data_IF_006745531396
#
_entry.id   IF_006745531396
#
_cell.length_a   1.000
_cell.length_b   1.000
_cell.length_c   1.000
_cell.angle_alpha   90.00
_cell.angle_beta   90.00
_cell.angle_gamma   90.00
#
_symmetry.space_group_name_H-M   'P 1'
#
loop_
_entity.id
_entity.type
_entity.pdbx_description
1 polymer ?
#
# COMPACT_ATOMS: atom_id res chain seq x y z
N UNK A 1 24.60 4.45 8.65
CA UNK A 1 23.66 3.61 7.59
C UNK A 1 22.45 4.57 7.13
N UNK A 2 22.39 4.96 6.17
CA UNK A 2 20.74 6.08 5.98
C UNK A 2 19.65 5.61 5.11
N UNK A 3 18.31 5.57 5.83
CA UNK A 3 17.10 4.96 5.31
C UNK A 3 16.24 5.97 5.03
N UNK A 4 15.50 5.67 3.97
CA UNK A 4 14.32 6.31 3.80
C UNK A 4 13.51 5.32 4.26
N UNK A 5 12.17 6.10 5.01
CA UNK A 5 10.92 5.31 5.60
C UNK A 5 9.68 5.80 4.84
N UNK A 6 9.09 5.59 4.13
CA UNK A 6 7.82 5.66 3.21
C UNK A 6 6.32 4.94 4.25
N UNK A 7 5.43 6.00 4.56
CA UNK A 7 4.23 5.71 5.45
C UNK A 7 3.21 5.68 4.82
N UNK A 8 2.18 5.26 4.69
CA UNK A 8 1.26 5.34 3.69
C UNK A 8 -0.49 4.95 4.72
N UNK A 9 -1.21 4.85 4.71
CA UNK A 9 -2.67 4.12 4.88
C UNK A 9 -3.59 3.75 4.38
N UNK A 10 -4.42 2.58 4.70
CA UNK A 10 -5.88 2.48 4.08
C UNK A 10 -7.00 2.24 4.75
N UNK A 11 -7.68 2.81 4.60
CA UNK A 11 -9.22 2.44 5.34
C UNK A 11 -9.94 3.44 6.06
N UNK A 12 -9.29 4.43 6.14
CA UNK A 12 -9.37 5.41 7.08
C UNK A 12 -10.80 6.35 6.58
N UNK A 13 -11.44 6.06 5.82
CA UNK A 13 -13.23 6.53 5.58
C UNK A 13 -13.92 6.42 6.46
N UNK A 14 -13.60 5.85 8.02
CA UNK A 14 -14.30 5.92 9.21
C UNK A 14 -15.01 4.74 9.14
N UNK A 15 -15.92 4.16 10.43
CA UNK A 15 -16.46 3.18 10.95
C UNK A 15 -17.90 3.49 10.33
N UNK A 16 -18.43 2.43 9.52
CA UNK A 16 -19.99 2.23 9.15
C UNK A 16 -20.34 3.20 8.15
N UNK A 17 -18.79 3.73 7.24
CA UNK A 17 -19.57 4.56 6.47
C UNK A 17 -19.44 3.94 4.97
N UNK A 18 -19.20 2.73 4.59
CA UNK A 18 -19.43 2.02 3.57
C UNK A 18 -17.88 1.53 3.03
N UNK A 19 -16.94 2.18 4.12
CA UNK A 19 -15.31 1.66 3.49
C UNK A 19 -15.24 0.30 4.47
N UNK A 20 -13.64 0.10 4.27
CA UNK A 20 -13.16 -1.27 4.27
C UNK A 20 -13.39 -1.38 6.59
N UNK A 21 -13.60 -2.87 6.14
CA UNK A 21 -13.62 -3.25 7.56
C UNK A 21 -12.35 -2.98 8.54
N UNK A 22 -11.20 -2.96 8.10
CA UNK A 22 -9.64 -2.74 8.55
C UNK A 22 -9.18 -1.24 7.87
N UNK A 23 -8.63 -1.11 9.22
CA UNK A 23 -7.28 -0.06 9.12
C UNK A 23 -6.25 -0.41 8.58
N UNK A 24 -5.26 -0.04 8.69
CA UNK A 24 -4.39 -0.50 7.84
C UNK A 24 -3.33 0.87 8.12
N UNK A 25 -1.94 0.42 8.82
CA UNK A 25 -1.11 1.96 8.34
C UNK A 25 0.57 0.72 8.02
N UNK A 26 1.22 1.32 7.43
CA UNK A 26 2.38 0.26 7.06
C UNK A 26 3.40 1.60 6.73
N UNK A 27 4.38 1.10 6.66
CA UNK A 27 6.05 1.70 6.50
C UNK A 27 6.56 1.04 5.84
N UNK A 28 7.42 1.26 4.45
CA UNK A 28 8.38 1.00 3.54
C UNK A 28 9.83 1.41 3.86
N UNK A 29 10.66 0.54 4.70
CA UNK A 29 12.13 1.04 4.88
C UNK A 29 13.11 0.57 3.80
N UNK A 30 13.67 1.36 3.21
CA UNK A 30 14.26 0.98 2.02
C UNK A 30 15.79 1.98 2.40
N UNK A 31 16.93 1.47 2.17
CA UNK A 31 18.59 2.03 2.06
C UNK A 31 18.37 3.29 1.45
N UNK A 32 18.92 4.36 1.30
CA UNK A 32 18.93 5.42 0.76
C UNK A 32 19.80 5.22 -0.65
N UNK A 33 20.78 4.17 -0.66
CA UNK A 33 21.20 3.48 -1.58
C UNK A 33 20.50 3.14 -2.42
N UNK A 34 19.58 1.80 -2.32
CA UNK A 34 19.18 1.36 -3.16
C UNK A 34 17.70 2.05 -3.53
N UNK A 35 17.42 3.43 -3.18
CA UNK A 35 15.98 4.01 -2.91
C UNK A 35 16.03 4.41 -4.27
N UNK A 36 16.81 4.16 -5.40
CA UNK A 36 16.54 4.79 -6.73
C UNK A 36 16.11 3.76 -7.82
N UNK A 37 17.02 2.66 -7.27
CA UNK A 37 16.76 1.69 -7.62
C UNK A 37 15.35 0.63 -7.53
N UNK A 38 14.70 0.97 -6.64
CA UNK A 38 13.14 0.41 -6.41
C UNK A 38 12.37 1.37 -6.41
N UNK A 39 12.75 2.71 -7.23
CA UNK A 39 11.58 3.74 -7.68
C UNK A 39 11.26 3.20 -9.07
N UNK A 40 12.80 2.94 -10.06
CA UNK A 40 13.12 2.18 -10.89
C UNK A 40 12.23 0.99 -11.52
N UNK A 41 12.08 0.17 -9.99
CA UNK A 41 11.32 -1.32 -10.21
C UNK A 41 9.64 -1.13 -10.59
N UNK A 42 9.21 0.17 -10.16
CA UNK A 42 7.70 0.76 -10.35
C UNK A 42 7.94 1.33 -11.97
N UNK A 43 8.65 1.76 -12.56
CA UNK A 43 8.38 2.06 -14.08
C UNK A 43 8.49 0.72 -14.83
N UNK A 44 9.41 -0.23 -14.41
CA UNK A 44 9.93 -1.37 -15.18
C UNK A 44 7.88 -2.28 -14.81
N UNK A 45 7.72 -2.19 -14.33
CA UNK A 45 6.64 -2.97 -13.66
C UNK A 45 5.20 -2.37 -14.60
N UNK A 46 5.33 -0.93 -14.71
CA UNK A 46 4.31 -0.26 -15.28
C UNK A 46 4.63 -0.69 -17.33
N UNK A 47 5.39 -0.73 -17.22
CA UNK A 47 6.18 -0.79 -18.77
C UNK A 47 5.24 -2.69 -19.29
N UNK A 48 6.03 -3.36 -18.19
CA UNK A 48 5.70 -4.74 -18.23
C UNK A 48 4.05 -5.25 -18.45
N UNK A 49 2.85 -4.10 -17.59
CA UNK A 49 1.75 -4.80 -17.62
C UNK A 49 1.21 -3.58 -18.72
N UNK A 50 1.78 -2.80 -19.21
CA UNK A 50 0.93 -1.57 -20.98
C UNK A 50 0.60 -0.58 -20.00
N UNK A 51 1.12 -0.49 -18.89
CA UNK A 51 0.67 1.49 -18.45
C UNK A 51 1.63 2.43 -18.72
N UNK A 52 1.31 2.83 -20.12
CA UNK A 52 1.96 3.60 -20.80
C UNK A 52 1.95 5.20 -19.95
N UNK A 53 1.90 5.56 -19.53
CA UNK A 53 1.63 6.76 -18.90
C UNK A 53 2.59 6.38 -17.05
N UNK A 54 3.77 6.70 -16.86
CA UNK A 54 4.52 6.64 -16.09
C UNK A 54 3.93 7.50 -14.47
N UNK A 55 3.51 9.01 -15.18
CA UNK A 55 2.89 9.41 -14.06
C UNK A 55 1.69 8.96 -13.19
N UNK A 56 1.10 8.21 -13.82
CA UNK A 56 -0.40 7.71 -13.19
C UNK A 56 0.29 6.69 -12.11
N UNK A 57 -0.26 6.93 -11.09
CA UNK A 57 0.06 5.61 -9.87
C UNK A 57 -0.42 3.94 -10.66
N UNK A 58 0.59 3.50 -9.69
CA UNK A 58 0.31 1.81 -9.68
C UNK A 58 -0.63 1.60 -8.72
N UNK A 59 -2.54 1.46 -9.29
CA UNK A 59 -3.02 1.14 -8.22
C UNK A 59 -3.68 0.05 -8.03
N UNK A 60 -3.55 -1.47 -7.30
CA UNK A 60 -3.86 -2.44 -7.05
C UNK A 60 -5.42 -2.97 -7.29
N UNK A 61 -6.05 -1.89 -7.26
CA UNK A 61 -7.58 -2.09 -7.90
C UNK A 61 -7.86 -1.92 -9.47
N UNK A 62 -6.71 -1.42 -10.05
CA UNK A 62 -6.57 -1.40 -11.81
C UNK A 62 -6.01 -2.79 -12.35
N UNK A 63 -5.34 -3.68 -11.14
CA UNK A 63 -5.07 -4.94 -11.65
C UNK A 63 -6.11 -5.92 -11.27
N UNK A 64 -6.84 -5.96 -10.74
CA UNK A 64 -7.77 -6.99 -9.88
C UNK A 64 -8.19 -7.74 -11.17
N UNK A 65 -8.72 -7.17 -12.56
CA UNK A 65 -8.85 -8.08 -13.78
C UNK A 65 -8.07 -8.73 -14.23
N UNK A 66 -6.93 -8.84 -13.85
CA UNK A 66 -5.88 -9.62 -14.38
C UNK A 66 -5.18 -10.42 -13.62
N UNK A 67 -5.04 -11.36 -13.15
CA UNK A 67 -3.94 -12.82 -12.50
C UNK A 67 -2.54 -12.36 -12.87
N UNK A 68 -2.41 -12.27 -14.38
CA UNK A 68 -1.07 -11.96 -14.73
C UNK A 68 -0.33 -10.53 -15.10
N UNK A 69 -0.82 -9.91 -14.52
CA UNK A 69 -0.36 -8.40 -14.48
C UNK A 69 -0.18 -8.15 -12.82
N UNK A 70 -0.84 -8.56 -11.85
CA UNK A 70 -0.73 -8.82 -9.99
C UNK A 70 0.57 -9.57 -10.31
N UNK A 71 1.09 -10.96 -10.99
CA UNK A 71 2.00 -11.79 -10.98
C UNK A 71 3.36 -11.37 -11.34
N UNK A 72 3.11 -10.50 -12.25
CA UNK A 72 4.30 -9.58 -12.91
C UNK A 72 5.00 -8.25 -11.61
N UNK A 73 3.97 -7.75 -10.97
CA UNK A 73 3.91 -6.95 -9.41
C UNK A 73 5.12 -7.79 -8.53
N UNK A 74 4.51 -9.01 -8.20
CA UNK A 74 4.73 -9.53 -6.90
C UNK A 74 6.19 -9.63 -7.46
N UNK A 75 6.20 -10.69 -8.74
CA UNK A 75 7.55 -10.78 -9.14
C UNK A 75 8.87 -9.97 -8.99
N UNK A 76 8.30 -8.92 -9.73
CA UNK A 76 9.11 -7.43 -10.29
C UNK A 76 9.95 -7.01 -8.53
N UNK A 77 8.68 -7.27 -7.72
CA UNK A 77 9.07 -6.61 -5.96
C UNK A 77 9.54 -7.66 -5.04
N UNK A 78 9.33 -8.95 -5.35
CA UNK A 78 9.82 -9.69 -4.37
C UNK A 78 11.11 -9.83 -3.97
N UNK A 79 11.86 -9.82 -5.20
CA UNK A 79 13.64 -10.02 -4.53
C UNK A 79 14.05 -8.59 -4.29
N UNK A 80 13.31 -7.35 -4.23
CA UNK A 80 13.88 -6.02 -3.94
C UNK A 80 14.29 -5.92 -2.77
N UNK A 81 15.69 -4.94 -2.64
CA UNK A 81 16.07 -4.66 -0.77
C UNK A 81 15.37 -3.78 -0.19
N UNK A 82 13.71 -4.04 -0.05
CA UNK A 82 13.09 -3.36 0.54
C UNK A 82 13.00 -4.00 2.56
N UNK A 83 12.37 -3.86 3.22
CA UNK A 83 11.81 -4.15 4.34
C UNK A 83 10.50 -3.58 4.66
N UNK A 84 9.55 -3.92 5.08
CA UNK A 84 8.05 -2.99 5.46
C UNK A 84 7.77 -4.06 6.95
N UNK A 85 6.95 -3.11 7.28
CA UNK A 85 5.82 -3.20 8.73
C UNK A 85 4.51 -2.81 8.12
N UNK A 86 3.79 -3.46 8.72
CA UNK A 86 2.36 -3.47 8.43
C UNK A 86 1.38 -3.49 9.99
N UNK A 87 0.88 -2.51 10.11
CA UNK A 87 -0.24 -2.68 11.60
C UNK A 87 -1.45 -2.73 10.98
N UNK A 88 -2.06 -3.74 11.37
CA UNK A 88 -3.45 -3.86 10.65
C UNK A 88 -4.66 -3.70 12.32
N UNK A 89 -5.85 -3.05 12.29
CA UNK A 89 -6.84 -3.03 12.87
C UNK A 89 -7.98 -3.20 12.37
N UNK A 90 -8.65 -4.32 13.10
CA UNK A 90 -10.19 -4.09 13.02
C UNK A 90 -10.96 -3.50 13.29
N UNK A 91 -11.58 -2.53 13.00
CA UNK A 91 -12.63 -1.31 13.43
C UNK A 91 -13.71 -1.63 14.02
N UNK A 92 -14.27 -3.09 13.81
CA UNK A 92 -15.85 -3.45 14.67
C UNK A 92 -14.89 -3.60 15.62
N UNK A 93 -13.70 -4.71 16.32
CA UNK A 93 -13.12 -4.57 17.58
C UNK A 93 -12.75 -3.06 18.79
N UNK A 94 -12.73 -1.93 17.70
CA UNK A 94 -12.09 -0.91 18.28
C UNK A 94 -13.77 -0.59 18.75
N UNK A 95 -14.92 -0.40 18.15
CA UNK A 95 -16.28 0.05 18.37
C UNK A 95 -16.51 -1.04 19.73
N UNK A 96 -16.43 -2.25 20.04
CA UNK A 96 -16.59 -3.12 20.76
C UNK A 96 -16.07 -2.75 21.63
N UNK A 97 -14.62 -2.16 21.86
CA UNK A 97 -13.85 -1.55 23.02
C UNK A 97 -14.18 -0.16 23.87
N UNK A 98 -15.16 0.40 23.07
CA UNK A 98 -15.89 1.43 22.83
C UNK A 98 -14.31 2.73 22.67
N UNK A 99 -13.05 2.07 22.07
CA UNK A 99 -11.86 3.65 21.65
C UNK A 99 -12.55 4.55 21.28
N UNK A 100 -13.60 4.62 20.83
CA UNK A 100 -14.17 6.12 20.27
C UNK A 100 -15.16 6.35 20.65
N UNK A 101 -15.53 7.58 21.46
CA UNK A 101 -16.96 8.17 22.13
C UNK A 101 -17.63 8.72 21.25
N UNK A 102 -17.56 8.72 19.97
CA UNK A 102 -18.43 9.21 19.00
C UNK A 102 -18.54 8.81 17.90
N UNK A 103 -19.20 8.75 17.02
CA UNK A 103 -19.65 8.58 15.40
C UNK A 103 -19.08 9.34 15.16
N UNK A 104 -17.84 9.88 14.98
CA UNK A 104 -17.10 10.88 13.95
C UNK A 104 -17.58 10.59 12.64
N UNK A 105 -18.58 11.51 11.86
CA UNK A 105 -19.27 11.74 10.39
C UNK A 105 -17.72 12.46 10.17
N UNK A 106 -16.97 12.14 9.04
CA UNK A 106 -15.81 13.09 8.26
C UNK A 106 -16.98 14.36 7.53
#
# INVERSE_FOLDING_TARGET
>A
MNFNCYIDEAGDEGIDTGGSRWFLIGGVLVRKADDLAISRAVDRVKALIGQRDRRKPLHWRELNRSHNKRLAVMREFGDLPFDFVLCAVDKDRLVEKKVFKQKQKL
#
